data_IF_257949465507
#
_entry.id   IF_257949465507
#
_cell.length_a   1.000
_cell.length_b   1.000
_cell.length_c   1.000
_cell.angle_alpha   90.00
_cell.angle_beta   90.00
_cell.angle_gamma   90.00
#
_symmetry.space_group_name_H-M   'P 1'
#
loop_
_entity.id
_entity.type
_entity.pdbx_description
1 polymer ?
#
# COMPACT_ATOMS: atom_id res chain seq x y z
N UNK A 1 8.64 15.97 11.35
CA UNK A 1 8.71 14.70 10.40
C UNK A 1 7.22 13.90 10.78
N UNK A 2 6.66 14.10 9.44
CA UNK A 2 5.45 13.30 9.77
C UNK A 2 5.27 11.99 9.34
N UNK A 3 5.97 11.07 9.94
CA UNK A 3 6.00 9.29 9.61
C UNK A 3 4.68 9.11 8.77
N UNK A 4 4.50 8.64 7.73
CA UNK A 4 3.87 8.24 6.89
C UNK A 4 3.63 6.91 6.54
N UNK A 5 2.67 6.42 7.13
CA UNK A 5 2.15 4.75 7.56
C UNK A 5 0.61 4.60 6.25
N UNK A 6 1.15 3.42 6.07
CA UNK A 6 -0.20 3.03 4.94
C UNK A 6 -0.39 1.88 5.23
N UNK A 7 -2.13 1.77 5.28
CA UNK A 7 -2.35 0.58 6.38
C UNK A 7 -2.45 -0.78 4.54
N UNK A 8 -1.85 -1.88 4.76
CA UNK A 8 -1.75 -2.90 4.50
C UNK A 8 -2.40 -4.14 4.72
N UNK A 9 -3.11 -5.03 4.73
CA UNK A 9 -3.78 -6.21 4.78
C UNK A 9 -3.19 -7.29 3.50
N UNK A 10 -4.02 -9.14 4.08
CA UNK A 10 -4.19 -10.08 2.64
C UNK A 10 -5.48 -9.88 2.28
N UNK A 11 -6.08 -9.52 3.08
CA UNK A 11 -7.62 -9.32 2.82
C UNK A 11 -8.34 -8.30 3.07
N UNK A 12 -9.37 -7.86 2.29
CA UNK A 12 -10.44 -6.86 2.71
C UNK A 12 -10.71 -6.73 4.02
N UNK A 13 -11.37 -8.00 4.92
CA UNK A 13 -11.98 -8.20 5.97
C UNK A 13 -10.84 -8.57 7.13
N UNK A 14 -9.62 -8.51 6.75
CA UNK A 14 -8.69 -8.83 7.96
C UNK A 14 -7.99 -7.06 8.27
N UNK A 15 -7.67 -7.23 9.49
CA UNK A 15 -7.33 -6.20 10.17
C UNK A 15 -5.77 -5.74 9.95
N UNK A 16 -5.74 -4.38 9.05
CA UNK A 16 -4.47 -3.98 8.30
C UNK A 16 -3.44 -3.60 9.40
N UNK A 17 -1.89 -3.57 8.84
CA UNK A 17 -0.87 -3.55 9.32
C UNK A 17 -0.52 -2.03 9.02
N UNK A 18 -0.02 -1.38 9.97
CA UNK A 18 0.64 0.06 9.45
C UNK A 18 2.24 -0.52 8.53
N UNK A 19 2.40 0.17 8.05
CA UNK A 19 3.55 0.10 7.19
C UNK A 19 3.95 1.60 6.86
N UNK A 20 5.43 1.35 7.44
CA UNK A 20 6.00 3.25 7.05
C UNK A 20 6.32 2.78 5.69
N UNK A 21 6.40 4.39 5.41
CA UNK A 21 6.66 4.71 3.84
C UNK A 21 8.11 5.65 4.38
N UNK A 22 8.40 5.88 2.75
CA UNK A 22 9.82 6.53 2.77
C UNK A 22 9.91 8.20 2.85
N UNK A 23 10.44 9.17 3.41
CA UNK A 23 10.26 10.56 3.10
C UNK A 23 9.95 11.57 1.94
N UNK A 24 9.94 10.62 0.65
CA UNK A 24 9.55 10.80 -0.13
C UNK A 24 7.82 10.51 -0.64
N UNK A 25 6.82 9.77 0.03
CA UNK A 25 6.13 9.36 -0.03
C UNK A 25 5.73 7.80 0.05
N UNK A 26 6.85 7.31 -1.38
CA UNK A 26 6.92 6.28 -1.38
C UNK A 26 7.00 4.93 -0.53
N UNK A 27 6.77 3.98 -1.19
CA UNK A 27 6.89 2.71 0.08
C UNK A 27 7.51 1.85 -0.90
N UNK A 28 8.69 0.96 0.15
CA UNK A 28 9.25 0.02 -0.34
C UNK A 28 8.37 -1.30 -0.13
N UNK A 29 8.50 -2.43 -1.58
CA UNK A 29 7.99 -3.65 -1.76
C UNK A 29 8.53 -4.52 -1.06
N UNK A 30 9.61 -4.18 -0.46
CA UNK A 30 10.65 -4.92 0.19
C UNK A 30 10.08 -4.78 2.05
N UNK A 31 9.59 -3.70 2.15
CA UNK A 31 9.18 -3.44 3.32
C UNK A 31 7.25 -3.96 3.56
N UNK A 32 6.91 -3.99 2.37
CA UNK A 32 5.97 -4.79 2.47
C UNK A 32 5.71 -6.36 2.72
N UNK A 33 7.23 -6.54 1.72
CA UNK A 33 7.43 -8.24 1.75
C UNK A 33 7.95 -8.58 2.53
N UNK A 34 8.21 -7.54 4.10
CA UNK A 34 8.44 -8.52 4.91
C UNK A 34 8.04 -8.78 6.17
N UNK A 35 6.91 -7.89 6.33
CA UNK A 35 5.63 -8.49 6.86
C UNK A 35 4.58 -9.79 6.31
N UNK A 36 4.66 -9.57 4.96
CA UNK A 36 3.59 -10.40 3.86
C UNK A 36 4.26 -10.70 3.09
N UNK A 37 5.26 -11.56 3.23
CA UNK A 37 5.73 -12.83 2.34
C UNK A 37 5.26 -13.18 1.38
N UNK A 38 5.90 -12.76 0.49
CA UNK A 38 4.72 -13.21 -0.94
C UNK A 38 4.74 -11.86 -1.86
N UNK A 39 4.51 -11.41 -1.08
CA UNK A 39 3.54 -9.79 -1.76
C UNK A 39 4.60 -9.60 -3.04
N UNK A 40 3.86 -9.34 -4.25
CA UNK A 40 4.54 -8.69 -5.06
C UNK A 40 3.99 -7.58 -5.68
N UNK A 41 2.76 -6.62 -5.03
CA UNK A 41 2.51 -5.29 -5.50
C UNK A 41 1.01 -5.19 -4.40
N UNK A 42 0.56 -4.07 -4.81
CA UNK A 42 -0.61 -3.80 -3.86
C UNK A 42 -1.80 -3.15 -4.97
N UNK A 43 -2.86 -3.63 -4.00
CA UNK A 43 -4.39 -3.18 -4.71
C UNK A 43 -5.19 -2.71 -3.76
N UNK A 44 -6.28 -1.37 -4.02
CA UNK A 44 -6.71 -0.76 -3.44
C UNK A 44 -8.62 -0.87 -3.72
N UNK A 45 -9.46 -0.44 -3.08
CA UNK A 45 -11.03 -0.73 -3.38
C UNK A 45 -11.03 1.07 -3.92
N UNK A 46 -11.15 1.23 -5.04
CA UNK A 46 -11.65 2.76 -5.19
C UNK A 46 -13.20 2.94 -4.57
N UNK A 47 -12.98 4.51 -3.47
CA UNK A 47 -14.59 4.43 -2.72
C UNK A 47 -15.49 4.76 -3.91
N UNK A 48 -15.30 5.58 -5.01
CA UNK A 48 -16.35 6.13 -5.76
C UNK A 48 -16.50 4.84 -6.77
N UNK A 49 -15.59 3.96 -7.54
CA UNK A 49 -16.05 2.98 -8.93
C UNK A 49 -16.13 2.11 -8.27
N UNK A 50 -15.48 1.81 -7.12
CA UNK A 50 -15.68 0.39 -6.32
C UNK A 50 -14.87 -0.70 -6.95
N UNK A 51 -14.14 -0.03 -8.29
CA UNK A 51 -13.47 -1.26 -8.28
C UNK A 51 -12.25 -1.30 -8.18
N UNK A 52 -11.26 -2.08 -7.98
CA UNK A 52 -9.74 -2.52 -7.32
C UNK A 52 -9.29 -2.01 -8.91
N UNK A 53 -8.45 -1.29 -7.92
CA UNK A 53 -7.28 -0.39 -7.92
C UNK A 53 -5.69 -0.92 -7.96
N UNK A 54 -4.98 -0.85 -8.55
CA UNK A 54 -4.04 -1.27 -8.62
C UNK A 54 -2.75 -0.20 -8.00
N UNK A 55 -1.86 -0.47 -7.36
CA UNK A 55 -0.93 0.65 -6.88
C UNK A 55 0.60 0.68 -8.03
N UNK A 56 0.93 1.48 -8.33
CA UNK A 56 2.04 1.61 -9.12
C UNK A 56 3.16 1.01 -8.69
N UNK A 57 4.11 -0.07 -9.08
CA UNK A 57 5.22 -0.33 -8.85
C UNK A 57 6.25 0.12 -9.87
N UNK A 58 7.28 0.35 -9.59
CA UNK A 58 8.59 0.84 -10.33
C UNK A 58 9.59 0.64 -9.58
N UNK A 59 10.93 -0.77 -9.96
CA UNK A 59 11.67 -1.17 -9.62
C UNK A 59 11.64 -1.46 -7.83
N UNK A 60 10.44 -1.88 -7.48
CA UNK A 60 10.61 -2.55 -5.92
C UNK A 60 9.47 -1.01 -5.16
N UNK A 61 9.59 -0.14 -6.10
CA UNK A 61 8.91 1.30 -5.22
C UNK A 61 7.19 1.54 -5.64
N UNK A 62 7.05 1.36 -4.37
CA UNK A 62 4.94 1.63 -5.18
C UNK A 62 5.09 3.02 -4.42
N UNK A 63 4.49 3.18 -5.78
CA UNK A 63 3.99 4.88 -6.02
C UNK A 63 2.51 5.35 -5.31
N UNK A 64 2.78 6.44 -4.23
CA UNK A 64 1.04 6.57 -3.81
C UNK A 64 0.52 7.22 -4.92
N UNK A 65 -0.97 6.81 -5.12
CA UNK A 65 -1.90 7.41 -6.15
C UNK A 65 -1.76 8.91 -5.45
N UNK A 66 -1.93 9.73 -6.37
CA UNK A 66 -2.68 11.42 -6.40
C UNK A 66 -1.68 11.66 -5.56
N UNK A 67 -0.03 11.25 -5.21
CA UNK A 67 0.64 11.58 -4.40
C UNK A 67 0.48 11.45 -2.82
N UNK A 68 -1.04 10.66 -2.09
CA UNK A 68 -1.05 10.33 -1.24
C UNK A 68 -1.49 9.48 -1.20
N UNK A 69 -1.19 8.60 -0.07
CA UNK A 69 -1.90 7.03 0.75
C UNK A 69 -3.30 7.07 1.08
N UNK A 70 -3.61 8.00 1.97
CA UNK A 70 -4.97 8.48 1.93
C UNK A 70 -5.07 7.23 3.61
N UNK A 71 -6.30 7.48 3.94
CA UNK A 71 -6.89 6.92 4.89
C UNK A 71 -7.44 4.93 3.85
N UNK A 72 -6.80 4.83 3.16
CA UNK A 72 -7.03 3.42 2.29
C UNK A 72 -6.97 2.49 2.57
N UNK A 73 -7.63 1.09 2.94
CA UNK A 73 -6.95 -0.16 3.28
C UNK A 73 -6.33 -0.54 1.67
N UNK A 74 -5.19 -0.83 1.54
CA UNK A 74 -4.09 -1.51 0.50
C UNK A 74 -4.27 -3.34 1.05
N UNK A 75 -4.43 -3.81 -0.29
CA UNK A 75 -4.40 -5.47 -0.27
C UNK A 75 -3.50 -6.30 -1.14
N UNK A 76 -2.33 -6.89 -0.18
CA UNK A 76 -1.16 -7.35 -1.06
C UNK A 76 -2.03 -8.22 -2.46
N UNK A 77 -0.78 -8.21 -3.40
CA UNK A 77 -1.18 -9.58 -4.48
C UNK A 77 -0.92 -10.42 -4.21
#
# INVERSE_FOLDING_TARGET
>A
MAELYIRVAEDENEEPMEIPSEDDGTVLLSTVAAQFPGACGLRYRNPVSQCMRGVRLVEGILHAPENDWGSLVYVVN
#
